data_IF_167635390270
#
_entry.id   IF_167635390270
#
_cell.length_a   1.000
_cell.length_b   1.000
_cell.length_c   1.000
_cell.angle_alpha   90.00
_cell.angle_beta   90.00
_cell.angle_gamma   90.00
#
_symmetry.space_group_name_H-M   'P 1'
#
loop_
_entity.id
_entity.type
_entity.pdbx_description
1 polymer ?
#
# COMPACT_ATOMS: atom_id res chain seq x y z
N UNK A 1 7.53 37.59 -50.93
CA UNK A 1 8.57 36.51 -50.45
C UNK A 1 8.50 37.16 -48.61
N UNK A 2 7.79 36.61 -47.70
CA UNK A 2 7.98 36.68 -46.24
C UNK A 2 7.75 35.31 -45.83
N UNK A 3 8.66 34.18 -45.74
CA UNK A 3 8.74 33.57 -44.74
C UNK A 3 8.61 33.38 -43.44
N UNK A 4 7.20 33.07 -43.10
CA UNK A 4 6.86 33.37 -41.22
C UNK A 4 7.15 31.87 -41.16
N UNK A 5 8.32 31.78 -40.02
CA UNK A 5 9.13 31.01 -39.33
C UNK A 5 8.28 30.35 -37.99
N UNK A 6 7.06 30.19 -37.99
CA UNK A 6 6.48 29.38 -36.45
C UNK A 6 6.99 28.41 -36.15
N UNK A 7 7.89 28.76 -35.20
CA UNK A 7 8.37 27.60 -34.04
C UNK A 7 7.36 27.55 -33.50
N UNK A 8 7.12 25.77 -33.86
CA UNK A 8 6.41 25.51 -33.01
C UNK A 8 7.37 24.92 -31.36
N UNK A 9 7.59 25.62 -30.30
CA UNK A 9 8.31 24.86 -29.41
C UNK A 9 7.10 24.22 -28.66
N UNK A 10 7.60 22.74 -28.92
CA UNK A 10 7.05 21.84 -28.35
C UNK A 10 8.06 21.60 -27.09
N UNK A 11 7.63 21.69 -25.87
CA UNK A 11 7.87 21.92 -24.54
C UNK A 11 7.47 20.34 -24.13
N UNK A 12 8.14 19.55 -24.46
CA UNK A 12 7.39 17.96 -23.70
C UNK A 12 8.72 18.16 -22.24
N UNK A 13 8.31 19.03 -21.25
CA UNK A 13 9.15 19.10 -19.88
C UNK A 13 8.86 17.88 -19.44
N UNK A 14 9.76 16.93 -19.45
CA UNK A 14 9.64 15.05 -18.74
C UNK A 14 9.72 15.17 -17.23
N UNK A 15 9.14 16.47 -16.22
CA UNK A 15 8.56 16.15 -15.13
C UNK A 15 7.64 15.13 -14.81
N UNK A 16 8.13 13.88 -14.03
CA UNK A 16 6.73 13.11 -13.18
C UNK A 16 5.91 14.45 -13.11
N UNK A 17 5.16 14.58 -13.44
CA UNK A 17 3.98 15.18 -12.96
C UNK A 17 3.62 14.63 -11.13
N UNK A 18 3.60 15.70 -10.58
CA UNK A 18 2.79 14.85 -8.91
C UNK A 18 1.59 14.46 -9.34
N UNK A 19 1.96 13.29 -8.70
CA UNK A 19 0.78 12.06 -8.84
C UNK A 19 -0.05 12.71 -7.64
N UNK A 20 -1.96 13.09 -8.18
CA UNK A 20 -2.71 13.97 -6.96
C UNK A 20 -3.76 12.76 -6.68
N UNK A 21 -4.29 12.89 -5.71
CA UNK A 21 -5.01 11.89 -5.52
C UNK A 21 -6.37 11.70 -6.30
N UNK A 22 -6.35 12.91 -7.45
CA UNK A 22 -7.34 12.36 -8.18
C UNK A 22 -7.14 11.65 -9.37
N UNK A 23 -5.43 11.77 -9.29
CA UNK A 23 -5.16 10.53 -10.55
C UNK A 23 -4.92 9.60 -9.83
N UNK A 24 -4.41 9.29 -8.45
CA UNK A 24 -4.36 7.95 -7.86
C UNK A 24 -5.52 7.19 -8.53
N UNK A 25 -6.87 7.86 -7.83
CA UNK A 25 -8.20 7.46 -7.95
C UNK A 25 -8.51 6.71 -9.44
N UNK A 26 -8.17 8.05 -10.43
CA UNK A 26 -8.46 7.39 -11.81
C UNK A 26 -8.04 6.69 -12.23
N UNK A 27 -6.40 6.08 -11.80
CA UNK A 27 -5.76 5.33 -12.22
C UNK A 27 -6.18 3.92 -11.89
N UNK A 28 -6.55 3.96 -10.54
CA UNK A 28 -7.37 2.58 -10.15
C UNK A 28 -8.88 2.12 -11.06
N UNK A 29 -9.08 3.52 -10.91
CA UNK A 29 -10.73 3.50 -11.97
C UNK A 29 -10.51 2.78 -13.03
N UNK A 30 -9.51 2.97 -13.79
CA UNK A 30 -9.00 2.40 -15.15
C UNK A 30 -9.36 1.49 -15.44
N UNK A 31 -8.59 0.56 -14.17
CA UNK A 31 -8.20 -1.15 -14.19
C UNK A 31 -9.18 -1.79 -13.91
N UNK A 32 -9.18 -3.15 -14.35
CA UNK A 32 -10.16 -3.49 -15.01
C UNK A 32 -10.79 -4.42 -13.76
N UNK A 33 -12.53 -4.57 -13.67
CA UNK A 33 -13.38 -5.24 -12.60
C UNK A 33 -12.75 -6.70 -12.82
N UNK A 34 -12.81 -7.51 -11.45
CA UNK A 34 -12.72 -8.51 -11.51
C UNK A 34 -13.52 -9.73 -12.35
N UNK A 35 -12.66 -10.30 -12.77
CA UNK A 35 -13.80 -11.27 -13.90
C UNK A 35 -14.72 -12.62 -13.33
N UNK A 36 -15.21 -13.40 -13.93
CA UNK A 36 -16.07 -14.43 -13.24
C UNK A 36 -15.20 -15.27 -12.65
N UNK A 37 -14.24 -15.34 -13.34
CA UNK A 37 -12.99 -16.72 -13.10
C UNK A 37 -11.90 -16.17 -12.04
N UNK A 38 -11.96 -14.75 -11.57
CA UNK A 38 -11.00 -13.97 -10.79
C UNK A 38 -11.68 -14.40 -9.71
N UNK A 39 -12.86 -13.89 -9.54
CA UNK A 39 -14.11 -14.03 -8.50
C UNK A 39 -13.96 -15.50 -7.71
N UNK A 40 -14.23 -16.62 -9.04
CA UNK A 40 -14.37 -17.71 -8.78
C UNK A 40 -13.13 -18.55 -8.03
N UNK A 41 -11.63 -17.98 -8.57
CA UNK A 41 -10.60 -18.59 -7.88
C UNK A 41 -10.27 -17.81 -6.36
N UNK A 42 -10.69 -17.00 -5.79
CA UNK A 42 -10.44 -16.11 -4.76
C UNK A 42 -11.87 -16.47 -3.99
N UNK A 43 -12.89 -17.49 -4.22
CA UNK A 43 -14.17 -17.65 -3.56
C UNK A 43 -13.10 -19.25 -3.29
N UNK A 44 -13.03 -20.09 -4.15
CA UNK A 44 -11.89 -21.21 -3.78
C UNK A 44 -11.01 -21.55 -3.17
N UNK A 45 -10.13 -19.97 -3.08
CA UNK A 45 -9.29 -19.59 -1.72
C UNK A 45 -10.09 -19.19 -0.33
N UNK A 46 -11.62 -19.64 -0.16
CA UNK A 46 -12.13 -18.97 0.68
C UNK A 46 -12.33 -18.02 0.87
N UNK A 47 -12.55 -16.84 0.28
CA UNK A 47 -12.66 -15.21 0.41
C UNK A 47 -14.33 -15.45 0.17
N UNK A 48 -15.07 -14.54 1.37
CA UNK A 48 -16.20 -14.70 0.94
C UNK A 48 -16.40 -13.34 -0.31
N UNK A 49 -17.30 -13.78 -1.45
CA UNK A 49 -17.98 -12.67 -2.30
C UNK A 49 -18.25 -11.22 -2.45
N UNK A 50 -18.71 -11.07 -1.25
CA UNK A 50 -19.20 -9.71 -0.82
C UNK A 50 -17.98 -9.13 -0.13
N UNK A 51 -17.14 -9.34 -0.06
CA UNK A 51 -15.52 -9.33 0.64
C UNK A 51 -14.66 -8.27 -0.83
N UNK A 52 -15.16 -9.03 -2.00
CA UNK A 52 -14.85 -8.28 -3.38
C UNK A 52 -15.55 -7.32 -3.63
N UNK A 53 -16.41 -6.86 -3.15
CA UNK A 53 -17.27 -5.97 -3.62
C UNK A 53 -17.76 -4.82 -2.74
N UNK A 54 -16.84 -4.66 -1.33
CA UNK A 54 -16.91 -3.57 -0.91
C UNK A 54 -17.01 -2.40 -0.66
N UNK A 55 -16.77 -1.18 -0.15
CA UNK A 55 -16.96 -0.01 -0.42
C UNK A 55 -16.22 1.09 -1.69
N UNK A 56 -14.75 0.38 -1.17
CA UNK A 56 -14.30 0.39 -2.62
C UNK A 56 -13.82 -0.98 -3.14
N UNK A 57 -14.62 -1.61 -4.33
CA UNK A 57 -14.70 -3.08 -5.24
C UNK A 57 -12.60 -3.31 -4.88
N UNK A 58 -12.67 -4.36 -5.17
CA UNK A 58 -11.06 -5.26 -6.02
C UNK A 58 -10.86 -5.14 -7.23
N UNK A 59 -10.23 -4.55 -7.42
CA UNK A 59 -9.45 -4.41 -8.94
C UNK A 59 -8.91 -5.56 -9.61
N UNK A 60 -8.80 -5.79 -10.98
CA UNK A 60 -7.78 -6.77 -11.15
C UNK A 60 -6.92 -5.71 -12.76
N UNK A 61 -5.46 -5.49 -12.39
CA UNK A 61 -4.42 -5.52 -13.81
C UNK A 61 -3.43 -6.01 -13.87
N UNK A 62 -2.64 -5.50 -14.99
CA UNK A 62 -1.36 -6.22 -15.13
C UNK A 62 -0.40 -5.59 -14.68
N UNK A 63 0.50 -5.82 -13.75
CA UNK A 63 1.58 -4.37 -12.81
C UNK A 63 3.05 -5.41 -13.12
N UNK A 64 3.94 -4.34 -13.60
CA UNK A 64 5.52 -4.74 -13.50
C UNK A 64 6.32 -4.71 -11.92
N UNK A 65 6.41 -5.82 -11.26
CA UNK A 65 6.97 -5.47 -10.14
C UNK A 65 8.65 -5.24 -10.18
N UNK A 66 9.33 -3.83 -9.41
CA UNK A 66 10.74 -3.36 -9.45
C UNK A 66 11.06 -3.61 -7.78
N UNK A 67 11.90 -2.84 -7.41
CA UNK A 67 12.58 -2.58 -6.55
C UNK A 67 11.90 -1.60 -5.50
N UNK A 68 11.34 -0.53 -6.04
CA UNK A 68 10.57 0.79 -5.73
C UNK A 68 9.05 0.22 -5.61
N UNK A 69 8.60 -0.66 -5.69
CA UNK A 69 7.31 -1.45 -5.96
C UNK A 69 6.68 -1.87 -6.96
N UNK A 70 5.64 -1.57 -7.38
CA UNK A 70 4.96 -1.88 -9.04
C UNK A 70 4.67 -0.31 -9.91
N UNK A 71 4.57 -0.93 -11.18
CA UNK A 71 4.02 0.34 -12.37
C UNK A 71 2.93 -0.36 -12.89
N UNK A 72 2.23 0.35 -13.50
CA UNK A 72 0.92 -0.58 -14.48
C UNK A 72 1.86 -0.79 -15.95
N UNK A 73 1.66 -2.21 -16.09
CA UNK A 73 2.21 -2.94 -17.43
C UNK A 73 2.02 -1.31 -18.33
N UNK A 74 0.92 -0.75 -18.51
CA UNK A 74 0.61 -0.09 -19.95
C UNK A 74 1.44 1.09 -19.55
N UNK A 75 1.78 1.74 -18.48
CA UNK A 75 3.14 2.48 -18.06
C UNK A 75 4.52 2.39 -18.69
N UNK A 76 4.75 0.90 -18.94
CA UNK A 76 6.24 0.61 -18.87
C UNK A 76 6.50 1.00 -19.89
N UNK A 77 8.01 1.67 -20.05
CA UNK A 77 8.09 1.94 -21.63
C UNK A 77 9.37 0.90 -22.19
N UNK A 78 9.44 -0.29 -21.00
CA UNK A 78 10.57 -1.33 -21.30
C UNK A 78 10.09 -2.65 -21.68
N UNK A 79 8.75 -2.96 -22.03
CA UNK A 79 8.51 -4.48 -22.67
C UNK A 79 8.40 -5.27 -21.94
N UNK A 80 8.63 -4.57 -21.02
CA UNK A 80 8.56 -6.46 -19.58
C UNK A 80 7.44 -6.79 -19.43
N UNK A 81 6.73 -8.09 -19.44
CA UNK A 81 5.42 -8.45 -19.35
C UNK A 81 5.12 -8.43 -17.70
N UNK A 82 3.57 -7.68 -17.99
CA UNK A 82 2.88 -7.50 -16.79
C UNK A 82 2.68 -8.75 -15.58
N UNK A 83 2.38 -8.92 -14.99
CA UNK A 83 1.86 -9.47 -14.07
C UNK A 83 0.51 -9.83 -13.88
N UNK A 84 -0.41 -10.20 -13.64
CA UNK A 84 -2.18 -10.15 -12.89
C UNK A 84 -1.76 -10.40 -11.66
N UNK A 85 -2.21 -9.12 -11.47
CA UNK A 85 -2.72 -8.84 -10.04
C UNK A 85 -3.73 -8.31 -9.07
N UNK A 86 -4.13 -8.59 -8.33
CA UNK A 86 -5.31 -7.78 -7.71
C UNK A 86 -5.04 -6.70 -6.58
N UNK A 87 -5.88 -5.45 -6.93
CA UNK A 87 -5.56 -3.98 -7.02
C UNK A 87 -6.51 -3.32 -5.77
N UNK A 88 -6.25 -3.22 -5.06
CA UNK A 88 -6.74 -2.50 -3.72
C UNK A 88 -6.35 -0.80 -3.90
N UNK A 89 -7.39 -0.10 -3.66
CA UNK A 89 -7.19 1.45 -3.20
C UNK A 89 -7.09 2.01 -2.11
N UNK A 90 -6.20 2.18 -1.78
CA UNK A 90 -5.83 3.11 -0.27
C UNK A 90 -6.02 4.49 0.23
N UNK A 91 -7.42 4.65 0.57
CA UNK A 91 -7.28 6.06 0.93
C UNK A 91 -7.05 6.40 2.40
N UNK A 92 -6.89 7.54 2.66
CA UNK A 92 -6.89 8.20 4.30
C UNK A 92 -8.21 8.22 4.75
N UNK A 93 -8.27 8.15 6.16
CA UNK A 93 -9.44 8.74 7.07
C UNK A 93 -10.38 9.81 6.40
N UNK A 94 -10.05 10.32 5.59
CA UNK A 94 -10.99 11.14 4.64
C UNK A 94 -11.99 10.82 3.21
N UNK A 95 -11.15 9.65 3.23
CA UNK A 95 -11.59 8.80 1.63
C UNK A 95 -10.88 9.48 0.60
N UNK A 96 -9.79 10.42 1.19
CA UNK A 96 -9.04 10.66 -0.16
C UNK A 96 -8.02 9.86 -0.78
N UNK A 97 -7.81 9.83 -2.04
CA UNK A 97 -7.11 8.70 -2.69
C UNK A 97 -5.43 8.68 -2.34
N UNK A 98 -4.30 8.04 -1.81
CA UNK A 98 -3.61 8.20 -0.95
C UNK A 98 -2.67 7.02 -1.89
N UNK A 99 -2.83 6.09 -2.26
CA UNK A 99 -2.08 4.79 -2.73
C UNK A 99 -3.07 3.83 -3.46
N UNK A 100 -2.15 3.22 -4.58
CA UNK A 100 -2.77 1.81 -5.49
C UNK A 100 -1.83 -0.01 -4.49
N UNK A 101 -2.49 -0.40 -3.68
CA UNK A 101 -1.38 -2.02 -3.45
C UNK A 101 -2.00 -2.97 -4.19
N UNK A 102 -1.03 -3.45 -5.28
CA UNK A 102 -1.28 -4.70 -5.91
C UNK A 102 -0.16 -5.74 -5.08
N UNK A 103 -1.34 -6.95 -5.17
CA UNK A 103 -1.29 -8.52 -4.54
C UNK A 103 -1.11 -9.41 -5.81
N UNK A 104 -0.04 -9.94 -5.84
CA UNK A 104 -0.39 -11.43 -6.93
C UNK A 104 0.61 -12.46 -6.28
N UNK A 105 -1.00 -12.80 -5.80
CA UNK A 105 -0.88 -14.23 -4.95
C UNK A 105 0.07 -15.81 -5.98
N UNK A 106 -0.46 -15.37 -7.18
CA UNK A 106 0.94 -16.55 -7.40
C UNK A 106 2.48 -16.22 -7.85
N UNK A 107 2.47 -14.91 -7.44
CA UNK A 107 4.17 -14.75 -6.56
C UNK A 107 4.38 -14.57 -4.99
N UNK A 108 3.59 -14.46 -4.53
CA UNK A 108 3.64 -14.41 -3.31
C UNK A 108 3.65 -12.72 -3.11
N UNK A 109 3.38 -11.98 -4.01
CA UNK A 109 4.05 -10.57 -4.26
C UNK A 109 3.30 -9.85 -3.80
N UNK A 110 3.28 -8.61 -2.73
CA UNK A 110 2.40 -7.74 -2.83
C UNK A 110 3.33 -6.34 -2.47
N UNK A 111 3.13 -5.15 -3.15
CA UNK A 111 3.83 -3.97 -3.54
C UNK A 111 2.96 -2.68 -3.30
N UNK A 112 3.36 -1.48 -3.31
CA UNK A 112 2.95 -0.30 -3.33
C UNK A 112 3.05 0.39 -4.33
N UNK A 113 2.17 1.36 -5.17
CA UNK A 113 2.46 2.23 -6.42
C UNK A 113 3.59 2.89 -5.78
N UNK A 114 2.55 4.16 -5.44
CA UNK A 114 3.42 5.05 -4.96
C UNK A 114 4.23 5.45 -3.64
N UNK A 115 4.45 4.20 -2.93
CA UNK A 115 5.32 3.93 -1.50
C UNK A 115 4.77 4.89 -0.28
N UNK A 116 3.39 5.04 -0.79
CA UNK A 116 2.05 5.56 0.95
C UNK A 116 2.08 5.05 1.72
N UNK A 117 1.47 4.07 0.99
CA UNK A 117 0.39 3.08 1.93
C UNK A 117 1.52 2.12 2.71
N UNK A 118 1.18 1.77 3.89
CA UNK A 118 1.31 0.78 4.84
C UNK A 118 0.92 -0.31 5.41
N UNK A 119 -0.16 -0.44 5.24
CA UNK A 119 -0.86 -1.30 5.45
C UNK A 119 -2.36 -1.64 4.40
N UNK A 120 -2.88 -2.54 3.98
CA UNK A 120 -3.92 -2.89 3.48
C UNK A 120 -5.31 -2.56 4.81
N UNK A 121 -6.19 -1.70 4.87
CA UNK A 121 -6.86 -1.41 6.16
C UNK A 121 -6.65 -0.17 6.97
N UNK A 122 -5.35 0.31 6.60
CA UNK A 122 -4.72 1.38 7.40
C UNK A 122 -5.77 2.41 8.03
N UNK A 123 -6.85 2.92 7.13
CA UNK A 123 -8.43 3.61 8.13
C UNK A 123 -8.44 2.85 9.47
N UNK A 124 -8.71 1.54 9.75
CA UNK A 124 -8.79 1.40 10.48
C UNK A 124 -8.31 1.54 11.85
N UNK A 125 -6.58 1.62 12.31
CA UNK A 125 -6.15 2.26 12.82
C UNK A 125 -6.01 3.36 13.79
N UNK A 126 -6.85 4.39 13.34
CA UNK A 126 -7.60 5.52 13.95
C UNK A 126 -8.85 5.22 15.01
N UNK A 127 -9.32 4.02 14.79
CA UNK A 127 -10.38 4.04 15.46
C UNK A 127 -10.43 3.42 16.96
N UNK A 128 -10.94 4.47 18.00
CA UNK A 128 -10.51 4.06 19.13
C UNK A 128 -10.69 2.69 19.80
N UNK A 129 -9.98 2.23 20.33
CA UNK A 129 -9.63 0.92 21.30
C UNK A 129 -10.20 1.38 23.17
N UNK A 130 -11.02 1.09 23.51
CA UNK A 130 -11.32 1.17 24.77
C UNK A 130 -10.80 -0.07 25.56
N UNK A 131 -10.97 -1.25 24.95
CA UNK A 131 -10.86 -3.25 25.57
C UNK A 131 -10.06 -3.91 24.77
N UNK A 132 -9.14 -4.89 25.80
CA UNK A 132 -8.91 -5.78 24.71
C UNK A 132 -9.60 -6.48 23.62
N UNK A 133 -11.17 -6.34 24.03
CA UNK A 133 -11.58 -7.06 22.93
C UNK A 133 -12.14 -6.40 21.96
N UNK A 134 -11.72 -4.77 22.07
CA UNK A 134 -11.33 -4.22 20.63
C UNK A 134 -10.54 -4.12 20.05
N UNK A 135 -9.40 -5.24 20.08
CA UNK A 135 -7.84 -5.33 19.18
C UNK A 135 -7.78 -5.16 18.30
N UNK A 136 -7.09 -5.13 17.18
CA UNK A 136 -6.45 -4.86 15.78
C UNK A 136 -6.08 -5.37 15.22
N UNK A 137 -7.04 -6.51 14.47
CA UNK A 137 -6.45 -7.74 14.00
C UNK A 137 -5.16 -7.13 12.82
N UNK A 138 -4.36 -8.15 12.57
CA UNK A 138 -3.07 -8.02 11.92
C UNK A 138 -3.13 -9.15 11.35
N UNK A 139 -2.77 -9.16 9.99
CA UNK A 139 -2.63 -10.49 9.15
C UNK A 139 -1.64 -10.84 8.46
N UNK A 140 -0.87 -11.69 8.59
CA UNK A 140 0.31 -11.75 7.51
C UNK A 140 0.34 -11.52 6.08
N UNK A 141 -1.10 -12.06 5.79
CA UNK A 141 -1.14 -12.10 4.14
C UNK A 141 -2.41 -11.37 3.76
N UNK A 142 -2.63 -10.90 2.79
CA UNK A 142 -3.98 -10.44 1.56
C UNK A 142 -5.27 -10.92 1.74
N UNK A 143 -4.93 -12.67 1.49
CA UNK A 143 -5.62 -14.33 1.70
C UNK A 143 -6.12 -14.11 3.22
N UNK A 144 -5.65 -13.95 4.34
CA UNK A 144 -6.02 -14.20 5.62
C UNK A 144 -6.95 -12.79 5.81
N UNK A 145 -6.62 -11.34 5.55
CA UNK A 145 -7.40 -10.11 5.68
C UNK A 145 -8.35 -10.57 4.65
N UNK A 146 -8.70 -10.83 3.68
CA UNK A 146 -9.84 -10.79 2.71
C UNK A 146 -10.85 -12.13 3.35
N UNK A 147 -10.33 -13.00 3.81
CA UNK A 147 -11.13 -14.04 4.27
C UNK A 147 -11.57 -13.59 5.83
N UNK A 148 -11.15 -12.35 6.33
CA UNK A 148 -11.54 -11.90 7.30
C UNK A 148 -12.45 -10.32 7.16
N UNK A 149 -13.22 -10.55 6.11
CA UNK A 149 -14.10 -9.63 5.82
C UNK A 149 -13.06 -8.44 5.52
N UNK A 150 -11.87 -7.98 5.26
CA UNK A 150 -11.15 -7.01 5.40
C UNK A 150 -11.49 -6.22 6.33
N UNK A 151 -11.71 -6.87 7.85
CA UNK A 151 -11.30 -6.44 9.27
C UNK A 151 -10.00 -6.61 9.74
N UNK A 152 -9.40 -5.43 10.23
CA UNK A 152 -8.14 -5.25 10.74
C UNK A 152 -7.00 -5.05 9.62
N UNK A 153 -6.05 -5.05 9.95
CA UNK A 153 -4.81 -4.59 8.91
C UNK A 153 -4.12 -5.78 8.29
N UNK A 154 -3.43 -5.30 7.27
CA UNK A 154 -2.44 -6.83 6.49
C UNK A 154 -1.23 -5.74 5.96
N UNK A 155 -0.31 -5.69 6.42
CA UNK A 155 0.89 -5.29 6.82
C UNK A 155 1.66 -5.48 5.18
N UNK A 156 1.84 -4.46 4.53
CA UNK A 156 2.69 -3.69 3.18
C UNK A 156 3.79 -3.84 3.11
N UNK A 157 4.15 -2.49 4.51
CA UNK A 157 5.32 -1.90 4.08
C UNK A 157 6.03 -2.19 5.76
N UNK A 158 6.02 -3.44 6.00
CA UNK A 158 5.94 -3.71 7.47
C UNK A 158 7.38 -2.31 8.39
N UNK A 159 8.83 -2.17 7.91
CA UNK A 159 9.16 -1.08 8.25
C UNK A 159 8.79 0.04 8.14
N UNK A 160 7.41 0.75 7.20
CA UNK A 160 6.90 2.10 7.79
C UNK A 160 6.01 1.70 8.77
N UNK A 161 4.92 0.60 8.54
CA UNK A 161 4.18 0.36 9.54
C UNK A 161 4.53 0.57 11.10
N UNK A 162 5.67 0.43 11.60
CA UNK A 162 5.84 0.66 12.74
C UNK A 162 5.51 1.97 13.60
N UNK A 163 5.84 3.25 12.77
CA UNK A 163 5.76 4.42 13.07
C UNK A 163 4.27 5.00 13.41
N UNK A 164 3.27 3.92 12.53
CA UNK A 164 1.74 4.12 12.75
C UNK A 164 0.74 3.25 13.82
N UNK A 165 1.77 1.97 14.09
CA UNK A 165 1.31 1.11 14.83
C UNK A 165 1.76 1.33 16.62
N UNK A 166 2.73 2.09 16.96
CA UNK A 166 3.12 2.31 18.19
C UNK A 166 1.83 3.04 18.79
N UNK A 167 1.16 3.81 18.60
CA UNK A 167 -0.06 4.19 19.13
C UNK A 167 -1.82 3.83 18.71
N UNK A 168 -1.40 1.95 18.10
CA UNK A 168 -2.50 1.81 17.64
C UNK A 168 -2.85 0.48 18.38
N UNK A 169 -2.72 0.24 19.78
CA UNK A 169 -2.44 -0.88 20.79
C UNK A 169 -4.20 -0.88 21.12
N UNK A 170 -4.48 -1.63 21.60
CA UNK A 170 -4.43 -3.60 21.47
C UNK A 170 -4.05 -3.92 19.92
N UNK A 171 -2.99 -4.74 19.41
CA UNK A 171 -3.49 -5.35 18.62
C UNK A 171 -3.49 -6.83 18.45
N UNK A 172 -3.42 -7.34 17.73
CA UNK A 172 -4.51 -9.03 17.76
C UNK A 172 -3.39 -9.77 16.31
N UNK A 173 -2.55 -10.80 17.51
CA UNK A 173 -2.13 -11.52 16.08
C UNK A 173 -3.13 -12.45 15.72
N UNK A 174 -2.58 -13.43 14.77
CA UNK A 174 -3.13 -14.60 14.36
C UNK A 174 -2.97 -15.47 15.19
N UNK A 175 -1.77 -16.05 15.46
CA UNK A 175 -0.95 -17.02 16.63
C UNK A 175 -0.02 -16.29 17.74
N UNK A 176 0.48 -17.46 18.21
CA UNK A 176 1.65 -16.96 19.21
C UNK A 176 3.08 -16.80 17.94
N UNK A 177 3.25 -17.38 17.55
CA UNK A 177 4.40 -17.12 16.42
C UNK A 177 4.33 -15.75 15.74
N UNK A 178 3.09 -15.30 15.40
CA UNK A 178 2.45 -13.90 15.03
C UNK A 178 2.80 -13.09 15.92
N UNK A 179 2.46 -13.29 17.22
CA UNK A 179 2.67 -12.07 17.90
C UNK A 179 4.63 -11.91 18.16
N UNK A 180 5.24 -13.06 18.21
CA UNK A 180 6.56 -12.57 18.09
C UNK A 180 6.74 -12.10 17.40
N UNK A 181 6.81 -12.00 15.88
CA UNK A 181 7.20 -11.86 14.65
C UNK A 181 6.92 -10.19 14.57
N UNK A 182 5.18 -9.96 15.17
CA UNK A 182 4.76 -8.55 15.38
C UNK A 182 5.68 -7.47 16.14
N UNK A 183 5.84 -8.46 17.08
CA UNK A 183 6.98 -7.44 18.63
C UNK A 183 8.01 -7.38 17.94
N UNK A 184 9.01 -8.19 17.42
CA UNK A 184 9.72 -7.89 16.89
C UNK A 184 9.95 -6.94 15.86
N UNK A 185 9.10 -6.96 14.93
CA UNK A 185 8.57 -5.86 13.74
C UNK A 185 8.35 -4.39 14.23
N UNK A 186 7.85 -4.31 15.79
CA UNK A 186 7.26 -3.14 16.34
C UNK A 186 8.38 -2.79 17.20
N UNK A 187 9.64 -3.28 17.85
CA UNK A 187 10.73 -2.86 18.56
C UNK A 187 11.43 -2.13 17.71
N UNK A 188 11.51 -0.76 18.27
CA UNK A 188 12.27 0.37 17.30
C UNK A 188 13.67 0.21 17.80
N UNK A 189 14.71 0.07 17.39
CA UNK A 189 16.26 0.74 18.18
C UNK A 189 16.18 1.86 18.52
N UNK A 190 16.59 2.23 19.35
CA UNK A 190 16.71 3.52 20.31
C UNK A 190 17.31 4.27 19.06
N UNK A 191 17.38 5.58 18.71
CA UNK A 191 18.23 6.66 17.63
C UNK A 191 19.32 6.91 18.02
N UNK A 192 20.49 6.69 17.46
CA UNK A 192 21.57 6.75 17.57
C UNK A 192 21.92 8.61 17.63
N UNK A 193 22.39 9.17 19.07
CA UNK A 193 22.53 10.26 19.57
C UNK A 193 23.82 10.74 18.97
N UNK A 194 23.95 11.47 18.10
CA UNK A 194 25.68 12.25 17.95
C UNK A 194 25.52 13.96 18.84
N UNK A 195 26.66 13.95 19.33
CA UNK A 195 27.09 15.14 20.07
C UNK A 195 28.37 15.96 19.45
N UNK A 196 28.29 17.19 18.60
CA UNK A 196 29.06 18.07 18.42
C UNK A 196 30.10 18.23 19.35
N UNK A 197 32.02 17.57 18.79
CA UNK A 197 32.45 17.82 19.87
C UNK A 197 33.25 19.54 20.64
N UNK A 198 32.21 19.95 20.42
CA UNK A 198 32.60 21.48 20.42
C UNK A 198 32.08 21.95 21.81
N UNK A 199 31.25 21.30 22.40
CA UNK A 199 30.20 21.70 23.41
C UNK A 199 31.32 21.37 24.87
N UNK A 200 32.63 21.05 25.18
CA UNK A 200 33.66 21.58 26.13
C UNK A 200 34.34 22.31 26.41
N UNK A 201 33.87 23.42 26.26
CA UNK A 201 34.29 24.43 26.63
C UNK A 201 34.00 24.47 28.68
N UNK A 202 35.00 24.09 29.06
CA UNK A 202 35.43 24.63 30.54
C UNK A 202 34.88 25.75 31.47
N UNK A 203 33.70 25.65 31.96
CA UNK A 203 33.90 26.69 32.62
C UNK A 203 35.22 26.66 33.63
N UNK A 204 35.68 27.91 33.85
CA UNK A 204 37.10 28.21 34.20
C UNK A 204 36.81 28.98 35.65
#
# INVERSE_FOLDING_TARGET
>A
MSDGYSAQLSQTDGRAGVITPTRTAGTFDASNNLRPSDVAALVEMGIPPDTLAGPVPVRAGHVVFDALGFEFDHHTKNGEEGVRAYLFLITDHQGVARDVVAWAPTLNKIETWLGRAWALGEEQTFSPRLSEHQALPVWRTPLNWLRARRKGLCLVRPKAAVHYLCDAAPLLAEDAAHGAELKQLLTRPAPRIIVPASSTRKAA
#
